data_IF_650405722973
#
_entry.id   IF_650405722973
#
_cell.length_a   1.000
_cell.length_b   1.000
_cell.length_c   1.000
_cell.angle_alpha   90.00
_cell.angle_beta   90.00
_cell.angle_gamma   90.00
#
_symmetry.space_group_name_H-M   'P 1'
#
loop_
_entity.id
_entity.type
_entity.pdbx_description
1 polymer ?
#
# COMPACT_ATOMS: atom_id res chain seq x y z
N UNK A 1 -64.61 -21.27 -60.34
CA UNK A 1 -64.62 -20.39 -59.33
C UNK A 1 -65.42 -21.08 -58.67
N UNK A 2 -64.84 -20.87 -56.92
CA UNK A 2 -63.81 -20.38 -56.41
C UNK A 2 -63.27 -21.28 -55.36
N UNK A 3 -62.06 -20.86 -54.89
CA UNK A 3 -61.31 -20.57 -53.49
C UNK A 3 -61.44 -21.83 -52.16
N UNK A 4 -60.79 -22.69 -52.06
CA UNK A 4 -60.33 -23.18 -50.68
C UNK A 4 -60.33 -22.11 -49.72
N UNK A 5 -60.47 -22.35 -48.48
CA UNK A 5 -60.07 -21.79 -47.32
C UNK A 5 -60.05 -23.06 -46.11
N UNK A 6 -58.29 -22.88 -46.14
CA UNK A 6 -58.10 -23.80 -44.61
C UNK A 6 -58.61 -22.73 -43.29
N UNK A 7 -58.88 -23.18 -42.57
CA UNK A 7 -58.72 -22.86 -41.22
C UNK A 7 -58.95 -23.86 -39.84
N UNK A 8 -57.75 -24.38 -39.76
CA UNK A 8 -57.56 -24.47 -37.86
C UNK A 8 -58.25 -24.02 -37.62
N UNK A 9 -59.10 -24.25 -36.49
CA UNK A 9 -60.06 -23.93 -34.95
C UNK A 9 -59.11 -24.94 -34.39
N UNK A 10 -58.53 -24.34 -33.71
CA UNK A 10 -57.81 -24.96 -32.63
C UNK A 10 -58.69 -23.82 -31.39
N UNK A 11 -59.18 -24.91 -30.68
CA UNK A 11 -60.13 -24.35 -29.58
C UNK A 11 -58.76 -23.33 -28.93
N UNK A 12 -59.49 -22.31 -28.42
CA UNK A 12 -58.80 -21.40 -27.02
C UNK A 12 -59.29 -22.01 -26.09
N UNK A 13 -58.68 -23.12 -25.35
CA UNK A 13 -59.30 -23.73 -24.15
C UNK A 13 -58.52 -22.57 -22.99
N UNK A 14 -59.22 -22.02 -22.42
CA UNK A 14 -58.77 -21.29 -21.69
C UNK A 14 -57.87 -21.67 -20.77
N UNK A 15 -56.59 -21.10 -21.09
CA UNK A 15 -55.21 -20.93 -20.02
C UNK A 15 -56.21 -20.34 -18.53
N UNK A 16 -56.72 -21.59 -17.77
CA UNK A 16 -56.54 -21.06 -15.87
C UNK A 16 -55.33 -21.57 -15.94
N UNK A 17 -54.49 -19.88 -16.02
CA UNK A 17 -53.12 -20.04 -14.72
C UNK A 17 -54.01 -20.36 -13.07
N UNK A 18 -52.93 -21.30 -13.25
CA UNK A 18 -53.08 -21.75 -12.22
C UNK A 18 -52.09 -20.84 -11.27
N UNK A 19 -52.96 -20.06 -10.21
CA UNK A 19 -51.91 -18.78 -9.69
C UNK A 19 -51.03 -19.50 -8.41
N UNK A 20 -51.14 -21.09 -8.79
CA UNK A 20 -50.03 -21.42 -7.30
C UNK A 20 -48.80 -22.29 -8.63
N UNK A 21 -49.06 -22.27 -10.12
CA UNK A 21 -47.61 -22.54 -10.82
C UNK A 21 -46.49 -21.29 -10.86
N UNK A 22 -46.50 -20.75 -10.11
CA UNK A 22 -45.42 -19.88 -9.93
C UNK A 22 -43.76 -20.87 -10.18
N UNK A 23 -43.70 -21.41 -11.54
CA UNK A 23 -42.69 -22.48 -11.58
C UNK A 23 -40.82 -22.57 -10.63
N UNK A 24 -41.41 -23.13 -9.82
CA UNK A 24 -39.74 -23.26 -9.15
C UNK A 24 -38.41 -23.03 -9.64
N UNK A 25 -38.57 -22.41 -10.97
CA UNK A 25 -37.57 -21.97 -11.77
C UNK A 25 -37.02 -20.88 -11.59
N UNK A 26 -38.18 -20.04 -11.26
CA UNK A 26 -38.04 -18.55 -11.11
C UNK A 26 -37.33 -18.34 -9.36
N UNK A 27 -37.97 -19.19 -8.15
CA UNK A 27 -37.23 -18.75 -6.68
C UNK A 27 -36.16 -19.36 -7.10
N UNK A 28 -35.60 -20.38 -7.53
CA UNK A 28 -34.33 -20.96 -7.64
C UNK A 28 -33.07 -20.23 -8.21
N UNK A 29 -33.60 -19.37 -9.41
CA UNK A 29 -32.71 -18.30 -10.34
C UNK A 29 -32.73 -16.83 -9.26
N UNK A 30 -33.49 -16.97 -8.38
CA UNK A 30 -33.68 -15.68 -7.17
C UNK A 30 -32.51 -16.01 -5.97
N UNK A 31 -32.89 -17.00 -5.29
CA UNK A 31 -31.78 -17.72 -4.24
C UNK A 31 -30.07 -17.92 -4.77
N UNK A 32 -30.12 -18.32 -6.12
CA UNK A 32 -28.79 -18.71 -6.55
C UNK A 32 -27.90 -17.02 -6.82
N UNK A 33 -28.89 -16.28 -7.58
CA UNK A 33 -27.76 -14.67 -7.75
C UNK A 33 -27.91 -14.25 -6.42
N UNK A 34 -28.93 -14.51 -5.42
CA UNK A 34 -28.11 -13.99 -4.12
C UNK A 34 -26.70 -14.51 -3.67
N UNK A 35 -26.58 -15.61 -3.60
CA UNK A 35 -25.63 -16.11 -2.76
C UNK A 35 -24.32 -15.60 -3.55
N UNK A 36 -24.53 -15.85 -4.99
CA UNK A 36 -22.92 -15.69 -5.65
C UNK A 36 -22.85 -13.40 -5.66
N UNK A 37 -23.90 -13.48 -5.24
CA UNK A 37 -23.23 -11.76 -5.73
C UNK A 37 -22.95 -11.55 -4.11
N UNK A 38 -23.65 -12.44 -2.85
CA UNK A 38 -23.33 -12.35 -1.37
C UNK A 38 -22.09 -12.39 -1.17
N UNK A 39 -21.56 -13.84 -1.98
CA UNK A 39 -19.97 -13.82 -2.06
C UNK A 39 -19.20 -13.07 -3.32
N UNK A 40 -19.26 -12.68 -3.94
CA UNK A 40 -18.95 -11.57 -4.71
C UNK A 40 -18.45 -10.07 -3.47
N UNK A 41 -19.74 -9.81 -3.18
CA UNK A 41 -19.96 -8.50 -2.31
C UNK A 41 -19.40 -8.68 -1.38
N UNK A 42 -18.89 -9.97 -0.68
CA UNK A 42 -18.38 -10.47 1.04
C UNK A 42 -16.96 -10.07 0.15
N UNK A 43 -16.35 -10.94 -0.82
CA UNK A 43 -15.39 -10.64 -1.59
C UNK A 43 -14.69 -9.35 -1.91
N UNK A 44 -15.55 -8.35 -2.64
CA UNK A 44 -15.71 -6.66 -2.72
C UNK A 44 -15.66 -6.18 -1.05
N UNK A 45 -16.23 -6.64 -0.25
CA UNK A 45 -16.01 -5.40 0.97
C UNK A 45 -14.89 -6.47 1.69
N UNK A 46 -14.32 -7.03 2.11
CA UNK A 46 -13.62 -8.22 2.25
C UNK A 46 -12.25 -7.26 1.68
N UNK A 47 -12.25 -6.97 0.69
CA UNK A 47 -11.16 -6.70 -0.14
C UNK A 47 -10.44 -7.48 -0.55
N UNK A 48 -10.43 -8.60 -1.07
CA UNK A 48 -9.35 -9.19 -1.97
C UNK A 48 -7.90 -8.06 -1.88
N UNK A 49 -7.05 -8.47 -1.20
CA UNK A 49 -5.67 -7.46 -0.67
C UNK A 49 -5.86 -6.72 -0.81
N UNK A 50 -6.49 -5.98 0.00
CA UNK A 50 -6.47 -4.20 0.32
C UNK A 50 -5.21 -3.87 1.34
N UNK A 51 -4.01 -4.04 0.27
CA UNK A 51 -2.90 -2.91 0.68
C UNK A 51 -3.16 -2.31 2.09
N UNK A 52 -2.69 -2.55 2.98
CA UNK A 52 -2.69 -1.44 4.17
C UNK A 52 -1.56 -0.38 4.34
N UNK A 53 -1.98 0.84 3.58
CA UNK A 53 -0.99 1.49 3.47
C UNK A 53 -1.14 3.16 4.53
N UNK A 54 0.15 2.74 5.32
CA UNK A 54 -0.04 3.38 6.89
C UNK A 54 1.29 3.86 6.91
N UNK A 55 1.27 5.33 6.99
CA UNK A 55 1.69 6.51 7.38
C UNK A 55 2.34 5.99 8.71
N UNK A 56 3.94 6.71 8.84
CA UNK A 56 5.39 5.90 9.92
C UNK A 56 6.20 6.93 10.09
N UNK A 57 6.66 6.71 11.29
CA UNK A 57 7.86 7.56 11.40
C UNK A 57 9.00 6.32 11.90
N UNK A 58 9.88 6.25 10.99
CA UNK A 58 10.87 5.48 10.94
C UNK A 58 12.05 5.90 12.32
N UNK A 59 12.34 6.80 12.56
CA UNK A 59 13.76 7.08 13.15
C UNK A 59 13.25 8.57 13.70
N UNK A 60 14.11 8.42 15.08
CA UNK A 60 13.45 9.98 15.73
C UNK A 60 14.97 10.03 16.27
N UNK A 61 16.07 10.37 16.54
CA UNK A 61 17.07 10.90 17.38
C UNK A 61 18.66 11.09 17.07
N UNK A 62 19.65 11.04 17.42
CA UNK A 62 20.76 11.79 17.22
C UNK A 62 22.12 10.47 17.25
N UNK A 63 22.20 9.76 16.06
CA UNK A 63 22.97 8.99 15.74
C UNK A 63 24.36 8.97 15.94
N UNK A 64 25.31 10.20 16.68
CA UNK A 64 26.54 10.53 16.59
C UNK A 64 27.55 9.73 15.69
N UNK A 65 28.53 9.76 15.64
CA UNK A 65 29.67 8.90 14.79
C UNK A 65 29.80 7.67 14.82
N UNK A 66 28.52 6.52 14.79
CA UNK A 66 28.35 5.50 14.83
C UNK A 66 26.86 5.93 13.53
N UNK A 67 26.85 4.82 12.40
CA UNK A 67 25.75 5.13 12.11
C UNK A 67 25.05 4.05 12.17
N UNK A 68 24.15 4.57 12.47
CA UNK A 68 22.71 3.89 12.85
C UNK A 68 21.70 3.50 12.13
N UNK A 69 20.92 2.06 11.93
CA UNK A 69 19.80 1.48 11.31
C UNK A 69 18.79 2.88 11.75
N UNK A 70 18.16 3.78 11.13
CA UNK A 70 16.61 4.57 11.02
C UNK A 70 15.91 3.72 10.62
N UNK A 71 15.77 2.83 10.12
CA UNK A 71 14.95 1.79 9.78
C UNK A 71 15.62 0.10 9.02
N UNK A 72 14.63 -0.87 9.11
CA UNK A 72 14.97 -1.80 8.70
C UNK A 72 13.54 -2.48 8.33
N UNK A 73 13.35 -2.86 6.42
CA UNK A 73 12.26 -3.51 6.11
C UNK A 73 11.66 -5.18 6.79
N UNK A 74 10.74 -5.08 7.57
CA UNK A 74 10.37 -6.40 7.85
C UNK A 74 9.95 -7.03 6.99
N UNK A 75 9.61 -8.49 7.43
CA UNK A 75 9.49 -9.65 6.01
C UNK A 75 7.74 -9.31 5.63
N UNK A 76 7.41 -9.45 4.19
CA UNK A 76 6.30 -9.31 4.07
C UNK A 76 5.44 -7.71 4.03
N UNK A 77 6.16 -6.95 3.93
CA UNK A 77 6.07 -5.22 4.02
C UNK A 77 7.24 -5.09 2.79
N UNK A 78 6.44 -3.66 2.33
CA UNK A 78 7.19 -2.88 1.38
C UNK A 78 6.49 -1.66 2.35
N UNK A 79 8.20 -0.83 1.72
CA UNK A 79 8.00 0.83 2.48
C UNK A 79 8.76 1.87 1.39
N UNK A 80 7.91 3.37 1.66
CA UNK A 80 8.42 4.29 0.82
C UNK A 80 9.16 5.34 1.51
N UNK A 81 10.64 5.38 2.19
CA UNK A 81 10.78 6.46 2.10
C UNK A 81 10.37 7.75 1.79
N UNK A 82 10.20 9.26 2.50
CA UNK A 82 9.94 10.04 1.88
C UNK A 82 10.15 11.18 2.28
N UNK A 83 10.75 11.45 3.40
CA UNK A 83 10.86 13.14 3.95
C UNK A 83 11.73 12.64 5.57
N UNK A 84 13.23 13.12 5.39
CA UNK A 84 13.69 13.26 6.17
C UNK A 84 13.83 14.85 6.92
N UNK A 85 14.21 15.08 8.20
CA UNK A 85 14.48 15.92 8.46
C UNK A 85 15.75 15.97 9.23
N UNK A 86 16.62 16.94 9.45
CA UNK A 86 18.22 16.86 9.71
C UNK A 86 18.15 18.09 10.39
N UNK A 87 18.61 18.19 11.69
CA UNK A 87 18.83 20.07 12.16
C UNK A 87 20.24 19.81 13.32
N UNK A 88 20.88 20.78 13.19
CA UNK A 88 22.10 20.99 14.30
C UNK A 88 21.46 21.62 15.01
N UNK A 89 21.66 20.96 16.03
CA UNK A 89 21.02 22.21 17.47
C UNK A 89 22.64 22.81 18.27
N UNK A 90 23.67 22.37 17.49
CA UNK A 90 24.94 23.22 17.79
C UNK A 90 25.19 24.69 17.39
N UNK A 91 26.21 25.55 17.86
CA UNK A 91 26.60 26.84 17.20
C UNK A 91 27.73 26.21 16.13
N UNK A 92 28.22 25.64 15.98
CA UNK A 92 29.48 24.84 15.11
C UNK A 92 28.75 24.31 13.89
N UNK A 93 29.23 24.73 12.19
CA UNK A 93 29.00 23.32 11.62
C UNK A 93 28.95 21.70 11.69
N UNK A 94 28.04 20.94 11.58
CA UNK A 94 28.48 19.92 11.24
C UNK A 94 28.27 19.09 9.86
N UNK A 95 28.51 17.91 9.83
CA UNK A 95 28.04 16.72 8.57
C UNK A 95 27.39 16.04 9.00
N UNK A 96 26.72 15.60 8.16
CA UNK A 96 25.67 14.33 8.03
C UNK A 96 26.03 13.51 6.92
N UNK A 97 25.60 12.48 7.18
CA UNK A 97 25.49 11.03 6.20
C UNK A 97 24.03 10.53 6.09
N UNK A 98 23.30 10.30 4.78
CA UNK A 98 22.37 9.19 5.11
C UNK A 98 22.96 7.98 4.02
N UNK A 99 22.15 7.13 4.61
CA UNK A 99 22.84 5.34 3.57
C UNK A 99 20.63 5.10 3.44
N UNK A 100 21.22 4.38 2.10
CA UNK A 100 20.16 3.29 1.51
C UNK A 100 21.00 2.02 1.02
N UNK A 101 20.74 1.03 1.67
CA UNK A 101 20.93 -0.35 1.54
C UNK A 101 20.12 -1.06 0.76
N UNK A 102 19.73 -1.28 -0.22
CA UNK A 102 18.42 -1.94 -0.81
C UNK A 102 18.61 -3.56 -0.55
N UNK A 103 19.52 -4.06 -0.17
CA UNK A 103 19.83 -5.25 -0.47
C UNK A 103 20.65 -6.29 1.54
N UNK A 104 20.57 -5.32 2.74
CA UNK A 104 21.07 -5.62 3.87
C UNK A 104 22.90 -5.68 3.74
N UNK A 105 23.08 -5.49 2.92
CA UNK A 105 24.76 -5.42 2.61
C UNK A 105 25.16 -4.43 3.54
N UNK A 106 26.38 -4.32 3.92
CA UNK A 106 27.40 -3.75 4.77
C UNK A 106 26.80 -1.95 4.17
N UNK A 107 26.99 -1.25 5.05
CA UNK A 107 27.33 0.12 4.72
C UNK A 107 28.53 0.54 4.03
N UNK A 108 28.55 1.72 3.07
CA UNK A 108 29.94 1.61 2.25
C UNK A 108 29.49 2.96 1.46
N UNK A 109 30.13 3.50 0.82
CA UNK A 109 30.18 4.68 -0.14
C UNK A 109 29.58 4.92 -1.31
N UNK A 110 29.26 2.68 -1.87
CA UNK A 110 28.49 2.75 -2.83
C UNK A 110 26.56 2.87 -2.50
N UNK A 111 26.35 3.01 -1.41
CA UNK A 111 25.04 2.91 -0.84
C UNK A 111 24.53 4.25 -0.23
N UNK A 112 25.24 4.97 -0.43
CA UNK A 112 25.26 6.39 0.46
C UNK A 112 24.16 7.97 -0.35
N UNK A 113 23.56 8.21 -0.07
CA UNK A 113 22.65 8.96 -0.41
C UNK A 113 22.81 10.64 -0.35
N UNK A 114 23.48 10.82 0.80
CA UNK A 114 24.19 12.24 1.57
C UNK A 114 25.81 11.74 2.03
N UNK A 115 26.90 12.48 1.55
CA UNK A 115 28.13 11.97 1.88
C UNK A 115 28.44 13.39 2.52
N UNK A 116 29.24 13.22 3.61
CA UNK A 116 29.26 14.65 4.38
C UNK A 116 28.95 15.96 3.97
N UNK A 117 27.12 15.89 4.07
CA UNK A 117 26.96 16.84 4.00
C UNK A 117 26.85 17.83 4.82
N UNK A 118 27.18 19.23 4.62
CA UNK A 118 27.42 20.09 5.45
C UNK A 118 25.97 20.43 6.11
N UNK A 119 26.17 21.28 6.80
CA UNK A 119 24.53 21.30 8.38
C UNK A 119 25.16 22.79 8.91
N UNK A 120 24.77 23.80 8.67
CA UNK A 120 25.49 24.85 9.43
C UNK A 120 24.97 25.00 10.54
N UNK A 121 25.45 26.07 12.02
CA UNK A 121 24.98 26.36 12.94
C UNK A 121 23.94 26.61 12.91
N UNK A 122 23.00 25.89 13.84
CA UNK A 122 21.61 25.98 13.77
C UNK A 122 20.71 25.82 12.69
N UNK A 123 21.23 25.14 11.82
CA UNK A 123 20.31 24.95 10.48
C UNK A 123 19.35 23.98 10.67
N UNK A 124 18.32 23.69 10.31
CA UNK A 124 17.25 22.42 9.55
C UNK A 124 17.04 22.58 8.02
N UNK A 125 17.72 21.50 7.69
CA UNK A 125 17.14 20.72 6.45
C UNK A 125 15.94 19.86 6.28
N UNK A 126 15.48 20.03 5.22
CA UNK A 126 14.39 19.12 4.81
C UNK A 126 14.42 18.69 3.74
N UNK A 127 14.74 17.49 3.40
CA UNK A 127 15.23 16.28 2.44
C UNK A 127 13.68 15.45 2.06
N UNK A 128 13.38 15.70 0.75
CA UNK A 128 12.53 15.14 0.57
C UNK A 128 13.05 13.88 -0.76
N UNK A 129 12.88 12.82 -0.02
CA UNK A 129 12.92 11.58 -0.57
C UNK A 129 11.75 10.87 -1.96
N UNK A 130 11.52 9.70 -2.42
CA UNK A 130 10.94 8.42 -2.68
C UNK A 130 11.33 7.29 -3.22
N UNK A 131 12.04 6.69 -2.40
CA UNK A 131 12.70 6.02 -2.05
C UNK A 131 12.07 4.30 -1.60
N UNK A 132 11.64 3.50 -2.79
CA UNK A 132 10.92 2.27 -2.47
C UNK A 132 11.82 1.22 -2.32
N UNK A 133 11.73 1.13 -0.76
CA UNK A 133 12.23 -0.55 -0.42
C UNK A 133 11.23 -1.41 -0.24
N UNK A 134 11.68 -2.54 -1.16
CA UNK A 134 11.05 -4.07 -1.75
C UNK A 134 11.73 -5.26 -0.83
N UNK A 135 13.02 -4.96 -1.15
CA UNK A 135 13.63 -6.11 -0.35
C UNK A 135 13.48 -6.62 0.95
N UNK A 136 13.71 -7.87 1.48
CA UNK A 136 13.80 -7.81 2.87
C UNK A 136 15.27 -7.66 3.16
N UNK A 137 15.08 -6.84 4.15
CA UNK A 137 16.49 -6.45 5.09
C UNK A 137 16.86 -4.96 3.95
N UNK A 138 16.21 -4.47 3.25
CA UNK A 138 16.58 -3.64 2.93
C UNK A 138 16.41 -2.06 3.88
N UNK A 139 17.88 -1.56 4.24
CA UNK A 139 18.10 -0.48 5.29
C UNK A 139 17.83 1.03 5.04
N UNK A 140 17.68 1.74 6.04
CA UNK A 140 18.27 3.23 5.55
C UNK A 140 18.95 3.75 6.96
N UNK A 141 20.12 4.26 6.55
CA UNK A 141 20.60 4.57 7.70
C UNK A 141 21.33 6.15 7.97
N UNK A 142 21.51 6.76 8.98
CA UNK A 142 21.93 8.41 9.42
C UNK A 142 23.07 8.02 9.75
N UNK A 143 23.44 8.76 9.76
CA UNK A 143 25.18 9.32 10.55
C UNK A 143 24.93 10.49 10.88
N UNK A 144 25.70 11.17 12.27
CA UNK A 144 26.31 12.59 12.45
C UNK A 144 27.47 12.81 12.57
N UNK A 145 28.23 14.13 12.29
CA UNK A 145 29.65 14.23 12.97
C UNK A 145 29.43 13.99 14.51
N UNK A 146 28.24 14.78 15.15
CA UNK A 146 28.33 14.74 16.99
C UNK A 146 26.32 14.16 17.15
N UNK A 147 26.57 13.93 17.98
CA UNK A 147 25.12 14.19 18.98
C UNK A 147 24.17 15.21 18.76
N UNK A 148 25.15 16.36 18.05
CA UNK A 148 23.82 17.19 17.58
C UNK A 148 23.65 17.47 16.74
N UNK A 149 23.48 16.87 15.82
CA UNK A 149 22.38 15.84 14.63
C UNK A 149 21.35 15.63 14.65
N UNK A 150 20.44 16.08 14.55
CA UNK A 150 19.08 15.09 15.03
C UNK A 150 18.40 15.05 13.66
N UNK A 151 17.75 13.46 13.61
CA UNK A 151 17.39 13.33 12.63
C UNK A 151 16.04 13.28 13.03
N UNK A 152 14.55 13.15 12.15
CA UNK A 152 13.43 12.62 11.94
C UNK A 152 13.25 12.39 10.55
N UNK A 153 13.28 10.77 10.67
CA UNK A 153 13.09 9.93 8.95
C UNK A 153 11.30 9.42 8.87
N UNK A 154 10.68 9.83 8.07
CA UNK A 154 8.79 9.27 7.81
C UNK A 154 9.12 9.33 6.59
N UNK A 155 7.94 8.27 6.32
CA UNK A 155 7.56 7.46 5.21
C UNK A 155 6.12 6.67 5.54
N UNK A 156 6.22 5.82 4.44
CA UNK A 156 4.91 4.96 4.41
C UNK A 156 5.21 3.44 4.93
N UNK A 157 4.80 2.65 5.17
CA UNK A 157 4.78 1.50 5.11
C UNK A 157 3.55 0.36 4.36
N UNK A 158 3.60 -0.28 3.94
CA UNK A 158 2.41 -0.96 3.20
C UNK A 158 2.39 -2.85 3.55
N UNK A 159 1.69 -3.02 4.10
CA UNK A 159 1.60 -4.41 4.22
C UNK A 159 0.76 -4.93 3.84
N UNK A 160 1.13 -6.38 3.06
CA UNK A 160 0.17 -7.21 3.02
C UNK A 160 -0.81 -8.04 4.36
N UNK A 161 -2.09 -7.74 3.68
CA UNK A 161 -3.26 -8.09 4.76
C UNK A 161 -2.83 -9.73 5.13
#
# INVERSE_FOLDING_TARGET
>A
MGISSNKNNREFDSFEENPNDLGTDRRVVVKQFSTEAQAQLADALSGGASELISPRTFYQGNPGTSATVAYELPADTEAILRKIVVVNTSSDQQVYRIYFNPSGTSLGNYNVLAWHAPLDANETKYIDYFIPLTVETATIAVWGSTTDVVFTVTGYEITEP
#
